data_IF_013814927908
#
_entry.id   IF_013814927908
#
_cell.length_a   1.000
_cell.length_b   1.000
_cell.length_c   1.000
_cell.angle_alpha   90.00
_cell.angle_beta   90.00
_cell.angle_gamma   90.00
#
_symmetry.space_group_name_H-M   'P 1'
#
loop_
_entity.id
_entity.type
_entity.pdbx_description
1 polymer ?
#
# COMPACT_ATOMS: atom_id res chain seq x y z
N UNK A 1 27.10 -4.47 33.42
CA UNK A 1 25.83 -5.18 33.14
C UNK A 1 24.72 -4.77 33.16
N UNK A 2 24.15 -5.22 31.80
CA UNK A 2 22.93 -5.18 31.71
C UNK A 2 22.17 -5.90 30.43
N UNK A 3 22.60 -7.13 30.14
CA UNK A 3 21.85 -8.13 29.47
C UNK A 3 21.28 -8.78 29.45
N UNK A 4 20.07 -8.39 29.63
CA UNK A 4 18.50 -9.33 30.08
C UNK A 4 17.25 -8.49 29.20
N UNK A 5 17.18 -9.09 27.78
CA UNK A 5 15.99 -9.38 27.02
C UNK A 5 16.05 -10.23 26.31
N UNK A 6 15.75 -11.41 25.92
CA UNK A 6 14.49 -11.99 26.04
C UNK A 6 13.75 -12.60 24.94
N UNK A 7 14.46 -13.59 24.89
CA UNK A 7 13.94 -14.40 23.80
C UNK A 7 12.40 -14.48 24.08
N UNK A 8 11.92 -14.99 23.00
CA UNK A 8 10.37 -15.25 22.56
C UNK A 8 10.27 -16.55 21.45
N UNK A 9 9.51 -17.73 22.37
CA UNK A 9 9.60 -18.77 21.73
C UNK A 9 8.69 -18.67 20.55
N UNK A 10 8.81 -19.72 19.22
CA UNK A 10 8.74 -19.38 17.99
C UNK A 10 7.18 -20.39 18.25
N UNK A 11 6.15 -20.16 18.26
CA UNK A 11 5.26 -20.97 18.63
C UNK A 11 4.81 -21.02 16.87
N UNK A 12 4.64 -22.60 16.46
CA UNK A 12 4.38 -24.13 16.14
C UNK A 12 2.58 -23.87 15.43
N UNK A 13 3.00 -23.29 13.96
CA UNK A 13 1.92 -23.56 13.38
C UNK A 13 1.38 -25.26 12.89
N UNK A 14 0.06 -25.59 13.77
CA UNK A 14 0.27 -27.15 13.12
C UNK A 14 -0.75 -27.06 12.15
N UNK A 15 -0.39 -26.91 10.58
CA UNK A 15 -1.19 -26.88 9.69
C UNK A 15 -1.62 -28.28 9.24
N UNK A 16 -2.77 -28.63 9.27
CA UNK A 16 -3.86 -29.59 9.04
C UNK A 16 -3.06 -29.29 7.60
N UNK A 17 -2.34 -31.09 7.21
CA UNK A 17 -2.20 -31.18 5.65
C UNK A 17 -3.55 -31.85 4.92
N UNK A 18 -4.06 -30.65 3.87
CA UNK A 18 -4.86 -31.28 3.14
C UNK A 18 -4.25 -31.45 1.70
N UNK A 19 -4.07 -32.79 2.18
CA UNK A 19 -3.17 -33.71 0.58
C UNK A 19 -4.07 -33.34 -0.19
N UNK A 20 -4.44 -32.03 -1.27
CA UNK A 20 -4.62 -32.30 -2.47
C UNK A 20 -3.59 -33.58 -3.34
N UNK A 21 -4.19 -34.27 -4.05
CA UNK A 21 -3.92 -35.47 -4.64
C UNK A 21 -3.58 -34.57 -6.17
N UNK A 22 -2.46 -33.90 -6.19
CA UNK A 22 -2.39 -32.47 -7.13
C UNK A 22 -1.88 -33.46 -8.77
N UNK A 23 -2.86 -33.73 -9.65
CA UNK A 23 -2.63 -34.16 -10.58
C UNK A 23 -2.11 -33.56 -11.43
N UNK A 24 -0.63 -33.55 -11.33
CA UNK A 24 -0.18 -32.26 -11.99
C UNK A 24 -0.34 -32.03 -13.36
N UNK A 25 -0.62 -30.67 -14.05
CA UNK A 25 -1.25 -30.05 -15.18
C UNK A 25 -0.02 -30.88 -15.99
N UNK A 26 -0.64 -32.06 -17.08
CA UNK A 26 0.56 -32.47 -17.49
C UNK A 26 0.89 -31.21 -18.76
N UNK A 27 2.10 -31.34 -19.63
CA UNK A 27 2.27 -30.50 -20.49
C UNK A 27 1.51 -30.68 -21.70
N UNK A 28 1.13 -29.10 -22.50
CA UNK A 28 0.29 -29.25 -23.32
C UNK A 28 0.78 -30.26 -24.79
N UNK A 29 -0.01 -31.34 -25.06
CA UNK A 29 0.29 -32.03 -25.81
C UNK A 29 1.18 -31.55 -27.04
N UNK A 30 2.02 -32.11 -27.37
CA UNK A 30 2.96 -32.07 -28.33
C UNK A 30 4.13 -31.01 -28.32
N UNK A 31 4.43 -30.16 -27.02
CA UNK A 31 5.57 -29.69 -26.51
C UNK A 31 6.15 -30.35 -25.83
N UNK A 32 7.46 -30.01 -26.33
CA UNK A 32 8.65 -30.70 -25.55
C UNK A 32 8.91 -29.59 -24.11
N UNK A 33 9.70 -30.81 -22.78
CA UNK A 33 9.64 -30.22 -21.85
C UNK A 33 10.65 -28.85 -21.93
N UNK A 34 11.53 -28.85 -22.25
CA UNK A 34 12.55 -27.84 -22.89
C UNK A 34 11.24 -26.84 -23.35
N UNK A 35 10.64 -27.05 -24.39
CA UNK A 35 9.77 -25.62 -24.86
C UNK A 35 8.70 -25.27 -24.11
N UNK A 36 8.48 -25.81 -22.96
CA UNK A 36 7.10 -25.99 -21.50
C UNK A 36 8.25 -24.98 -21.19
N UNK A 37 9.41 -25.18 -20.52
CA UNK A 37 10.10 -24.34 -19.55
C UNK A 37 11.05 -23.49 -19.81
N UNK A 38 10.90 -22.55 -21.31
CA UNK A 38 10.85 -21.76 -21.66
C UNK A 38 10.08 -21.04 -21.99
N UNK A 39 8.73 -21.35 -21.95
CA UNK A 39 7.22 -20.90 -21.69
C UNK A 39 6.91 -20.43 -20.27
N UNK A 40 7.54 -21.40 -19.14
CA UNK A 40 7.30 -21.00 -17.95
C UNK A 40 8.03 -19.65 -17.61
N UNK A 41 9.43 -19.78 -17.89
CA UNK A 41 10.50 -18.47 -17.60
C UNK A 41 9.49 -17.31 -18.31
N UNK A 42 9.31 -17.67 -19.72
CA UNK A 42 8.63 -16.14 -20.01
C UNK A 42 7.56 -15.38 -19.44
N UNK A 43 6.97 -16.34 -18.99
CA UNK A 43 5.47 -16.02 -17.88
C UNK A 43 6.07 -15.55 -16.88
N UNK A 44 6.76 -15.97 -16.22
CA UNK A 44 7.77 -15.08 -15.26
C UNK A 44 8.09 -14.21 -15.28
N UNK A 45 9.08 -13.59 -16.33
CA UNK A 45 9.17 -12.24 -16.57
C UNK A 45 8.74 -11.45 -16.85
N UNK A 46 7.53 -11.95 -17.67
CA UNK A 46 6.64 -10.98 -18.71
C UNK A 46 5.49 -10.79 -16.64
N UNK A 47 5.16 -11.57 -16.09
CA UNK A 47 4.35 -11.22 -14.85
C UNK A 47 5.13 -10.38 -13.77
N UNK A 48 6.30 -10.43 -13.81
CA UNK A 48 7.41 -9.85 -13.16
C UNK A 48 7.70 -8.25 -13.45
N UNK A 49 7.80 -8.06 -14.88
CA UNK A 49 7.16 -7.06 -15.27
C UNK A 49 6.22 -6.06 -15.08
N UNK A 50 5.02 -6.63 -15.20
CA UNK A 50 3.80 -6.30 -15.16
C UNK A 50 3.95 -6.23 -13.35
N UNK A 51 4.23 -6.51 -12.71
CA UNK A 51 4.44 -6.35 -11.51
C UNK A 51 5.07 -5.05 -10.85
N UNK A 52 6.23 -5.10 -11.70
CA UNK A 52 7.13 -4.06 -10.90
C UNK A 52 6.35 -2.61 -11.77
N UNK A 53 6.02 -2.62 -12.75
CA UNK A 53 4.83 -1.08 -13.05
C UNK A 53 4.05 -1.50 -12.67
N UNK A 54 2.86 -2.11 -12.22
CA UNK A 54 1.60 -1.82 -10.71
C UNK A 54 1.81 -1.56 -10.11
N UNK A 55 3.84 -1.48 -8.99
CA UNK A 55 4.38 -1.51 -7.94
C UNK A 55 4.54 0.45 -7.98
N UNK A 56 4.92 0.42 -9.13
CA UNK A 56 5.48 2.10 -9.49
C UNK A 56 4.01 3.06 -9.95
N UNK A 57 3.05 2.34 -10.33
CA UNK A 57 1.70 2.73 -10.83
C UNK A 57 0.74 2.77 -9.47
N UNK A 58 1.15 2.20 -8.15
CA UNK A 58 1.00 2.40 -7.02
C UNK A 58 1.56 3.18 -5.90
N UNK A 59 2.77 3.60 -5.96
CA UNK A 59 3.35 4.19 -5.78
C UNK A 59 3.32 6.06 -6.07
N UNK A 60 2.81 6.11 -7.28
CA UNK A 60 2.73 7.70 -7.83
C UNK A 60 1.03 7.67 -6.93
N UNK A 61 0.44 6.84 -7.10
CA UNK A 61 -0.82 7.08 -6.26
C UNK A 61 -1.19 7.09 -4.89
N UNK A 62 -0.26 6.50 -4.26
CA UNK A 62 -0.12 6.67 -3.08
C UNK A 62 0.63 8.46 -2.74
N UNK A 63 1.29 8.85 -3.40
CA UNK A 63 1.76 10.43 -3.55
C UNK A 63 0.72 11.20 -3.96
N UNK A 64 0.14 10.98 -4.67
CA UNK A 64 -1.24 11.44 -5.12
C UNK A 64 -2.50 11.96 -3.99
N UNK A 65 -1.90 10.74 -3.07
CA UNK A 65 -3.58 10.57 -1.83
C UNK A 65 -2.81 11.11 -1.00
N UNK A 66 -1.69 10.85 -0.21
CA UNK A 66 -0.59 11.79 0.20
C UNK A 66 -0.90 13.22 0.44
N UNK A 67 -0.92 13.78 -1.13
CA UNK A 67 -0.97 15.00 -1.56
C UNK A 67 -2.52 15.58 -0.75
N UNK A 68 -3.27 14.85 -1.49
CA UNK A 68 -4.31 15.01 -1.50
C UNK A 68 -5.31 15.68 -0.27
N UNK A 69 -4.70 14.48 0.86
CA UNK A 69 -5.15 14.25 2.42
C UNK A 69 -4.18 15.25 2.91
N UNK A 70 -2.89 16.17 2.73
CA UNK A 70 -2.51 17.24 3.37
C UNK A 70 -3.26 18.43 2.60
N UNK A 71 -3.68 18.37 1.38
CA UNK A 71 -4.40 19.53 1.13
C UNK A 71 -5.67 19.73 2.32
N UNK A 72 -6.78 18.78 2.58
CA UNK A 72 -8.17 18.27 2.83
C UNK A 72 -7.41 18.76 4.58
N UNK A 73 -6.27 18.13 4.78
CA UNK A 73 -6.05 18.89 6.60
C UNK A 73 -5.54 20.27 6.34
N UNK A 74 -4.91 20.68 5.75
CA UNK A 74 -4.63 22.19 5.57
C UNK A 74 -6.19 23.09 5.39
N UNK A 75 -6.99 22.57 4.73
CA UNK A 75 -8.48 23.19 4.55
C UNK A 75 -9.61 23.06 5.91
N UNK A 76 -9.23 21.86 6.32
CA UNK A 76 -10.17 21.89 7.51
C UNK A 76 -9.46 21.51 8.51
N UNK A 77 -8.29 21.72 8.70
CA UNK A 77 -7.72 22.20 10.03
C UNK A 77 -6.63 22.98 9.97
N UNK A 78 -6.95 24.43 9.82
CA UNK A 78 -5.73 25.27 9.32
C UNK A 78 -4.65 25.66 10.76
N UNK A 79 -5.43 24.85 11.88
CA UNK A 79 -5.06 25.45 13.23
C UNK A 79 -3.67 24.46 13.40
N UNK A 80 -2.95 23.95 12.44
CA UNK A 80 -1.93 23.25 13.07
C UNK A 80 -0.76 23.47 12.54
N UNK A 81 -0.79 24.47 11.59
CA UNK A 81 0.38 25.32 11.23
C UNK A 81 1.76 25.79 12.38
N UNK A 82 2.30 25.09 12.73
CA UNK A 82 3.41 25.15 13.39
C UNK A 82 3.87 26.46 13.81
N UNK A 83 3.24 27.89 14.56
CA UNK A 83 3.35 28.95 14.54
C UNK A 83 4.94 29.38 14.61
N UNK A 84 5.54 29.56 13.69
CA UNK A 84 6.69 30.13 13.63
C UNK A 84 6.83 31.06 14.90
N UNK A 85 8.67 31.31 15.23
CA UNK A 85 8.44 31.81 16.49
C UNK A 85 8.14 33.59 16.68
N UNK A 86 8.15 34.08 15.04
CA UNK A 86 7.77 35.57 14.61
C UNK A 86 6.02 35.07 15.17
N UNK A 87 5.59 34.17 14.91
CA UNK A 87 4.24 34.46 14.78
C UNK A 87 3.34 34.69 16.32
N UNK A 88 4.03 34.09 17.14
CA UNK A 88 3.81 33.42 18.61
C UNK A 88 4.47 35.14 19.39
N UNK A 89 5.36 35.27 19.01
CA UNK A 89 6.06 37.37 19.19
C UNK A 89 4.68 37.82 18.98
N UNK A 90 4.25 37.74 17.27
CA UNK A 90 3.67 38.74 17.19
C UNK A 90 1.75 38.63 17.88
N UNK A 91 1.79 37.37 18.23
CA UNK A 91 0.61 37.34 19.12
C UNK A 91 0.64 37.22 20.26
N UNK A 92 1.83 37.18 21.10
CA UNK A 92 2.06 37.38 22.17
C UNK A 92 1.83 39.42 22.48
N UNK A 93 2.21 39.97 21.16
CA UNK A 93 2.15 41.33 21.33
C UNK A 93 1.23 42.17 21.29
N UNK A 94 0.10 41.47 20.90
CA UNK A 94 -1.35 42.01 20.65
C UNK A 94 -2.35 41.35 21.73
N UNK A 95 -1.68 40.53 22.54
CA UNK A 95 -3.07 39.77 23.53
C UNK A 95 -2.61 40.76 24.43
N UNK A 96 -1.62 41.72 25.02
CA UNK A 96 -1.60 43.26 26.08
C UNK A 96 -2.26 44.14 25.83
N UNK A 97 -3.06 44.41 25.00
CA UNK A 97 -3.89 45.12 24.63
C UNK A 97 -5.29 44.99 24.87
N UNK A 98 -5.36 43.52 24.85
CA UNK A 98 -7.12 42.71 25.16
C UNK A 98 -7.68 42.18 26.30
N UNK A 99 -8.44 42.96 26.90
CA UNK A 99 -9.27 42.66 28.33
C UNK A 99 -9.26 41.34 28.02
N UNK A 100 -9.47 40.05 29.17
CA UNK A 100 -9.62 38.88 29.45
C UNK A 100 -11.16 38.88 29.69
N UNK A 101 -11.67 38.47 28.19
CA UNK A 101 -12.85 38.32 28.21
C UNK A 101 -13.29 37.50 26.76
N UNK A 102 -13.89 36.45 26.93
CA UNK A 102 -14.66 35.46 26.14
C UNK A 102 -14.46 35.77 24.43
N UNK A 103 -14.67 34.59 23.90
CA UNK A 103 -15.03 34.39 22.31
C UNK A 103 -13.99 34.40 21.30
N UNK A 104 -12.98 34.81 21.23
CA UNK A 104 -12.02 34.78 20.28
C UNK A 104 -11.52 33.67 19.26
N UNK A 105 -11.97 31.97 19.86
CA UNK A 105 -11.12 30.85 19.14
C UNK A 105 -12.54 30.58 18.69
N UNK A 106 -13.99 30.94 19.03
CA UNK A 106 -15.11 30.27 18.10
C UNK A 106 -15.33 31.00 16.79
N UNK A 107 -14.95 32.36 16.69
CA UNK A 107 -15.07 33.39 16.11
C UNK A 107 -14.47 32.71 15.19
N UNK A 108 -13.18 32.87 14.88
CA UNK A 108 -12.61 31.90 14.18
C UNK A 108 -12.36 31.05 13.36
N UNK A 109 -12.94 29.79 14.24
CA UNK A 109 -13.02 28.64 13.75
C UNK A 109 -14.35 28.63 12.69
N UNK A 110 -15.56 29.44 13.17
CA UNK A 110 -16.50 29.92 12.32
C UNK A 110 -16.26 30.49 10.53
N UNK A 111 -14.84 31.53 10.94
CA UNK A 111 -15.20 31.79 9.58
C UNK A 111 -13.99 31.49 8.99
N UNK A 112 -13.22 30.49 9.37
CA UNK A 112 -12.48 29.56 8.83
C UNK A 112 -13.21 28.35 8.23
N UNK A 113 -14.59 27.71 8.75
CA UNK A 113 -15.74 26.65 8.64
C UNK A 113 -15.92 27.41 7.13
N UNK A 114 -16.44 28.60 7.17
CA UNK A 114 -16.95 29.53 6.17
C UNK A 114 -16.79 30.08 4.95
N UNK A 115 -15.10 30.36 5.49
CA UNK A 115 -13.96 30.12 4.06
C UNK A 115 -13.85 29.32 3.01
N UNK A 116 -14.17 28.14 3.41
CA UNK A 116 -14.17 26.90 2.77
C UNK A 116 -15.27 26.03 2.72
N UNK A 117 -15.83 26.33 0.99
CA UNK A 117 -16.99 26.16 0.42
C UNK A 117 -17.17 24.59 0.69
N UNK A 118 -18.22 24.40 0.90
CA UNK A 118 -18.79 23.04 1.16
C UNK A 118 -18.84 21.93 -0.45
N UNK A 119 -19.21 22.79 -1.14
CA UNK A 119 -18.64 22.20 -2.23
C UNK A 119 -17.19 21.26 -2.59
N UNK A 120 -16.35 22.43 -1.93
CA UNK A 120 -14.42 22.07 -2.41
C UNK A 120 -14.45 21.20 -1.06
N UNK A 121 -14.83 21.43 0.05
CA UNK A 121 -14.61 19.53 0.82
C UNK A 121 -15.28 18.41 0.02
N UNK A 122 -16.65 18.31 -0.21
CA UNK A 122 -17.32 17.10 -0.63
C UNK A 122 -16.17 16.85 -2.47
N UNK A 123 -15.62 17.58 -2.79
CA UNK A 123 -15.06 17.50 -4.25
C UNK A 123 -13.73 16.43 -3.50
N UNK A 124 -13.35 17.31 -2.19
CA UNK A 124 -12.17 16.35 -2.13
C UNK A 124 -12.47 15.27 -1.23
N UNK A 125 -13.56 14.73 -0.71
CA UNK A 125 -13.90 13.49 -0.34
C UNK A 125 -13.96 12.32 -1.13
N UNK A 126 -14.56 13.19 -2.64
CA UNK A 126 -15.49 12.28 -3.71
C UNK A 126 -13.31 11.75 -3.77
N UNK A 127 -12.37 12.64 -4.02
CA UNK A 127 -11.19 12.40 -4.84
C UNK A 127 -10.47 11.58 -3.66
N UNK A 128 -10.15 11.18 -2.81
CA UNK A 128 -9.86 10.59 -1.86
C UNK A 128 -10.20 9.51 -1.50
N UNK A 129 -11.87 9.52 -1.82
CA UNK A 129 -12.58 8.14 -1.95
C UNK A 129 -12.44 7.36 -3.16
N UNK A 130 -12.12 8.03 -4.15
CA UNK A 130 -11.88 7.39 -5.40
C UNK A 130 -10.46 7.06 -5.26
N UNK A 131 -9.45 7.69 -5.11
CA UNK A 131 -8.41 7.38 -4.98
C UNK A 131 -8.23 6.11 -3.81
N UNK A 132 -8.95 5.91 -2.82
CA UNK A 132 -8.52 4.88 -1.57
C UNK A 132 -9.06 3.65 -2.70
N UNK A 133 -10.26 3.51 -3.40
CA UNK A 133 -10.75 2.62 -3.58
C UNK A 133 -9.84 1.69 -4.54
N UNK A 134 -9.42 2.85 -5.89
CA UNK A 134 -8.24 2.58 -6.78
C UNK A 134 -6.89 1.90 -6.12
N UNK A 135 -6.70 2.48 -4.95
CA UNK A 135 -5.51 1.82 -4.75
C UNK A 135 -5.80 0.48 -3.99
N UNK A 136 -6.78 0.55 -3.24
CA UNK A 136 -6.84 -1.32 -2.69
C UNK A 136 -7.02 -2.10 -4.12
N UNK A 137 -8.03 -1.86 -4.88
CA UNK A 137 -7.56 -2.66 -6.37
C UNK A 137 -6.53 -3.07 -7.30
N UNK A 138 -5.73 -2.09 -6.87
CA UNK A 138 -4.37 -1.95 -7.43
C UNK A 138 -2.97 -2.59 -6.39
N UNK A 139 -3.49 -3.15 -5.24
CA UNK A 139 -3.11 -3.44 -4.04
C UNK A 139 -3.65 -5.20 -4.17
N UNK A 140 -4.66 -5.02 -4.56
CA UNK A 140 -5.00 -6.78 -4.56
C UNK A 140 -4.42 -7.18 -5.60
N UNK A 141 -4.56 -6.50 -7.08
CA UNK A 141 -3.63 -6.58 -8.38
C UNK A 141 -2.24 -6.94 -8.33
N UNK A 142 -1.74 -6.09 -7.21
CA UNK A 142 -0.14 -6.83 -6.78
C UNK A 142 0.32 -7.55 -6.39
N UNK A 143 -0.67 -8.08 -5.43
CA UNK A 143 -1.03 -9.60 -4.10
C UNK A 143 -0.91 -10.37 -5.73
N UNK A 144 -2.34 -10.41 -6.26
CA UNK A 144 -2.39 -11.41 -6.91
C UNK A 144 -1.23 -12.08 -8.12
N UNK A 145 -0.31 -10.73 -8.61
CA UNK A 145 0.70 -11.39 -9.18
C UNK A 145 1.87 -11.32 -8.48
N UNK A 146 2.19 -11.54 -7.35
CA UNK A 146 2.85 -12.11 -6.81
C UNK A 146 2.79 -13.74 -6.36
N UNK A 147 1.32 -14.20 -5.89
CA UNK A 147 0.86 -15.03 -6.16
C UNK A 147 1.46 -15.92 -7.28
N UNK A 148 0.69 -15.69 -8.43
CA UNK A 148 1.08 -15.77 -9.90
C UNK A 148 2.42 -16.29 -10.00
N UNK A 149 3.44 -15.39 -9.65
CA UNK A 149 4.97 -15.93 -9.95
C UNK A 149 5.71 -16.47 -9.19
N UNK A 150 4.92 -17.16 -7.86
CA UNK A 150 4.98 -18.03 -6.99
C UNK A 150 4.68 -19.06 -7.40
N UNK A 151 3.33 -19.36 -8.10
CA UNK A 151 2.91 -20.64 -8.51
C UNK A 151 3.82 -20.96 -9.84
N UNK A 152 4.07 -19.89 -10.70
CA UNK A 152 4.95 -20.49 -11.92
C UNK A 152 6.39 -20.71 -11.49
N UNK A 153 6.46 -20.38 -10.18
CA UNK A 153 8.16 -20.82 -9.63
C UNK A 153 8.24 -22.21 -9.48
N UNK A 154 7.24 -22.79 -8.23
CA UNK A 154 7.10 -24.01 -7.94
C UNK A 154 6.60 -24.75 -9.02
N UNK A 155 5.90 -24.28 -10.04
CA UNK A 155 5.45 -25.42 -11.40
C UNK A 155 6.68 -25.57 -12.09
N UNK A 156 7.79 -24.86 -12.58
CA UNK A 156 9.02 -24.82 -12.80
C UNK A 156 9.70 -25.82 -12.23
N UNK A 157 10.05 -25.74 -11.08
CA UNK A 157 10.34 -26.22 -9.89
C UNK A 157 10.31 -28.33 -10.38
N UNK A 158 8.53 -28.16 -10.02
CA UNK A 158 7.92 -29.33 -10.05
C UNK A 158 8.52 -30.22 -11.05
N UNK A 159 8.51 -29.09 -12.95
CA UNK A 159 9.07 -30.07 -14.14
C UNK A 159 10.28 -29.99 -13.69
N UNK A 160 11.55 -29.17 -13.50
CA UNK A 160 12.49 -29.84 -13.60
C UNK A 160 13.11 -30.80 -12.69
N UNK A 161 12.51 -31.22 -11.50
CA UNK A 161 12.43 -32.44 -10.59
C UNK A 161 11.87 -33.91 -11.38
N UNK A 162 10.68 -33.57 -12.29
CA UNK A 162 10.38 -34.14 -12.97
C UNK A 162 11.09 -35.20 -14.19
N UNK A 163 11.76 -34.08 -14.54
CA UNK A 163 12.48 -34.58 -15.84
C UNK A 163 14.18 -34.75 -14.88
N UNK A 164 14.22 -34.63 -13.90
CA UNK A 164 15.79 -35.51 -13.32
C UNK A 164 15.12 -36.72 -12.99
N UNK A 165 13.76 -37.15 -12.59
CA UNK A 165 13.71 -38.29 -12.00
C UNK A 165 13.72 -39.48 -13.30
N UNK A 166 13.26 -39.05 -14.81
CA UNK A 166 13.33 -39.42 -15.57
C UNK A 166 14.43 -39.60 -16.17
N UNK A 167 15.26 -38.77 -15.81
CA UNK A 167 17.20 -39.19 -16.91
C UNK A 167 18.02 -40.38 -15.59
N UNK A 168 17.26 -40.23 -14.74
CA UNK A 168 17.96 -41.23 -13.53
C UNK A 168 17.57 -42.91 -13.33
N UNK A 169 16.09 -42.34 -14.11
CA UNK A 169 15.56 -44.29 -13.98
C UNK A 169 16.04 -44.69 -15.38
#
# INVERSE_FOLDING_TARGET
DASALGNLPYGSVVGIGLVHSSEMPAPPRGSSASSYLQLLHRDIEVTTRKLELERRRLGKLFEDFSRARAEFDDKVLPSKKQKTEQDIYREKAMANDTSPGSSGYNNRVKEILQSCSPGAMRSLESRISKSTAKLNTMNDNVREMRHRIDDLRMEKVHVYDALQKSIDE
#
